data_IF_683608085129
#
_entry.id   IF_683608085129
#
_cell.length_a   1.000
_cell.length_b   1.000
_cell.length_c   1.000
_cell.angle_alpha   90.00
_cell.angle_beta   90.00
_cell.angle_gamma   90.00
#
_symmetry.space_group_name_H-M   'P 1'
#
loop_
_entity.id
_entity.type
_entity.pdbx_description
1 polymer ?
#
# COMPACT_ATOMS: atom_id res chain seq x y z
N UNK A 1 -7.40 4.05 -17.38
CA UNK A 1 -5.97 3.93 -17.92
C UNK A 1 -6.39 2.02 -18.03
N UNK A 2 -6.13 1.76 -18.77
CA UNK A 2 -6.25 0.14 -18.75
C UNK A 2 -4.77 -0.70 -18.77
N UNK A 3 -4.45 -1.08 -17.71
CA UNK A 3 -3.21 -1.59 -17.40
C UNK A 3 -2.92 -2.65 -18.71
N UNK A 4 -1.72 -2.56 -18.92
CA UNK A 4 -1.58 -3.68 -20.08
C UNK A 4 -0.22 -4.30 -19.77
N UNK A 5 0.57 -4.21 -18.81
CA UNK A 5 1.86 -4.19 -18.54
C UNK A 5 2.08 -3.94 -17.17
N UNK A 6 3.34 -5.36 -16.82
CA UNK A 6 3.53 -5.01 -15.28
C UNK A 6 4.36 -3.86 -14.90
N UNK A 7 5.24 -3.33 -15.55
CA UNK A 7 6.21 -2.61 -15.25
C UNK A 7 5.35 -1.05 -15.20
N UNK A 8 4.56 -0.68 -15.93
CA UNK A 8 3.41 0.18 -16.00
C UNK A 8 2.66 0.56 -14.74
N UNK A 9 2.69 -1.30 -14.35
CA UNK A 9 1.22 -0.86 -12.85
C UNK A 9 2.30 -1.20 -11.78
N UNK A 10 3.61 -1.39 -11.55
CA UNK A 10 4.56 -1.01 -10.51
C UNK A 10 4.75 -0.40 -10.02
N UNK A 11 5.36 0.90 -11.61
CA UNK A 11 5.17 2.15 -11.08
C UNK A 11 3.50 3.23 -11.26
N UNK A 12 2.86 2.87 -11.74
CA UNK A 12 1.57 2.90 -11.30
C UNK A 12 1.02 2.97 -9.97
N UNK A 13 1.38 1.77 -9.51
CA UNK A 13 1.08 1.84 -7.95
C UNK A 13 2.21 2.81 -6.77
N UNK A 14 3.32 2.28 -7.63
CA UNK A 14 4.36 3.78 -6.61
C UNK A 14 3.92 5.02 -6.39
N UNK A 15 3.57 5.42 -7.39
CA UNK A 15 3.29 6.84 -7.75
C UNK A 15 2.44 7.41 -7.19
N UNK A 16 1.14 6.14 -7.56
CA UNK A 16 -0.37 6.61 -6.53
C UNK A 16 -0.22 6.31 -4.86
N UNK A 17 0.53 5.22 -4.25
CA UNK A 17 1.01 5.52 -3.21
C UNK A 17 1.50 6.98 -2.53
N UNK A 18 2.67 7.30 -3.19
CA UNK A 18 3.12 8.48 -2.75
C UNK A 18 2.02 9.83 -2.76
N UNK A 19 1.07 9.94 -3.48
CA UNK A 19 0.39 10.87 -3.78
C UNK A 19 -0.67 10.73 -3.10
N UNK A 20 -1.30 9.72 -2.96
CA UNK A 20 -1.89 9.11 -1.61
C UNK A 20 -2.32 9.28 -0.79
N UNK A 21 -0.74 9.29 0.46
CA UNK A 21 -0.43 9.66 1.50
C UNK A 21 -0.26 11.04 1.87
N UNK A 22 0.53 11.54 0.58
CA UNK A 22 0.30 13.02 0.26
C UNK A 22 -0.99 14.37 0.55
N UNK A 23 -2.01 13.45 -0.32
CA UNK A 23 -3.56 13.74 -0.11
C UNK A 23 -4.03 13.38 0.93
N UNK A 24 -3.96 12.58 2.41
CA UNK A 24 -4.76 12.52 3.03
C UNK A 24 -3.78 13.23 4.33
N UNK A 25 -2.59 13.61 4.41
CA UNK A 25 -2.31 14.47 5.04
C UNK A 25 -2.46 15.82 4.54
N UNK A 26 -2.99 16.53 3.31
CA UNK A 26 -3.49 17.67 3.09
C UNK A 26 -5.00 17.56 2.91
N UNK A 27 -5.93 16.81 3.83
CA UNK A 27 -7.19 16.65 3.75
C UNK A 27 -8.28 16.45 2.35
N UNK A 28 -7.14 16.10 1.26
CA UNK A 28 -7.38 16.40 -0.06
C UNK A 28 -8.60 14.57 -0.28
N UNK A 29 -9.47 14.46 0.36
CA UNK A 29 -9.90 13.04 0.14
C UNK A 29 -10.11 12.86 -1.59
N UNK A 30 -10.85 13.96 -2.42
CA UNK A 30 -10.86 13.61 -3.49
C UNK A 30 -10.01 12.97 -4.55
N UNK A 31 -8.66 13.63 -3.91
CA UNK A 31 -7.22 13.18 -5.01
C UNK A 31 -6.92 11.73 -4.34
N UNK A 32 -7.04 11.65 -2.93
CA UNK A 32 -6.79 10.79 -1.97
C UNK A 32 -7.45 9.35 -2.58
N UNK A 33 -8.78 9.12 -2.17
CA UNK A 33 -9.86 8.58 -2.89
C UNK A 33 -9.50 8.10 -4.57
N UNK A 34 -9.07 9.15 -5.60
CA UNK A 34 -8.51 8.18 -7.17
C UNK A 34 -7.62 7.93 -7.22
N UNK A 35 -6.78 8.05 -6.15
CA UNK A 35 -5.03 7.69 -6.18
C UNK A 35 -5.28 6.04 -5.23
N UNK A 36 -6.39 5.94 -4.49
CA UNK A 36 -6.65 4.78 -3.76
C UNK A 36 -6.62 3.79 -4.77
N UNK A 37 -7.96 4.60 -5.74
CA UNK A 37 -8.53 3.15 -6.46
C UNK A 37 -7.46 3.06 -8.13
N UNK A 38 -6.24 3.85 -8.42
CA UNK A 38 -5.31 3.67 -8.63
C UNK A 38 -4.39 2.39 -8.38
N UNK A 39 -4.07 2.55 -7.43
CA UNK A 39 -3.51 1.36 -6.38
C UNK A 39 -4.16 -0.22 -6.42
N UNK A 40 -5.04 0.22 -6.08
CA UNK A 40 -6.17 -1.07 -6.29
C UNK A 40 -6.21 -1.61 -7.58
N UNK A 41 -6.60 -0.98 -8.18
CA UNK A 41 -6.57 -1.46 -9.91
C UNK A 41 -4.89 -2.45 -10.32
N UNK A 42 -4.05 -1.56 -9.84
CA UNK A 42 -2.41 -2.22 -9.61
C UNK A 42 -2.07 -3.43 -9.04
N UNK A 43 -2.93 -3.56 -7.96
CA UNK A 43 -2.32 -4.78 -6.82
C UNK A 43 -3.57 -5.67 -7.89
N UNK A 44 -4.97 -5.59 -8.41
CA UNK A 44 -5.79 -6.73 -8.72
C UNK A 44 -4.78 -6.82 -9.80
N UNK A 45 -4.18 -6.13 -10.75
CA UNK A 45 -3.65 -6.64 -12.33
C UNK A 45 -2.42 -7.38 -11.97
N UNK A 46 -1.31 -7.19 -10.79
CA UNK A 46 -0.36 -7.41 -10.84
C UNK A 46 -0.91 -9.09 -9.74
N UNK A 47 -1.87 -9.32 -9.19
CA UNK A 47 -2.20 -10.42 -8.88
C UNK A 47 -3.18 -11.26 -9.90
N UNK A 48 -3.48 -10.94 -10.78
CA UNK A 48 -3.82 -11.48 -11.94
C UNK A 48 -2.58 -11.81 -12.92
N UNK A 49 -1.57 -11.51 -12.83
CA UNK A 49 -0.39 -11.98 -13.60
C UNK A 49 0.77 -12.66 -12.62
N UNK A 50 0.09 -12.58 -11.61
CA UNK A 50 1.35 -13.67 -10.76
C UNK A 50 2.27 -12.69 -10.79
N UNK A 51 2.72 -11.41 -10.81
CA UNK A 51 3.75 -10.47 -10.17
C UNK A 51 3.60 -10.08 -8.96
N UNK A 52 2.51 -10.13 -7.84
CA UNK A 52 2.79 -8.98 -6.94
C UNK A 52 3.91 -9.38 -6.00
N UNK A 53 5.01 -10.16 -6.08
CA UNK A 53 6.06 -10.10 -5.27
C UNK A 53 6.93 -8.77 -5.92
N UNK A 54 6.75 -8.14 -7.19
CA UNK A 54 7.28 -6.90 -7.48
C UNK A 54 7.15 -6.12 -6.17
N UNK A 55 6.23 -6.08 -6.09
CA UNK A 55 6.05 -5.05 -4.23
C UNK A 55 6.61 -5.06 -3.22
N UNK A 56 7.65 -6.17 -3.13
CA UNK A 56 8.74 -6.81 -1.95
C UNK A 56 9.53 -5.64 -1.67
N UNK A 57 10.01 -4.99 -2.70
CA UNK A 57 11.28 -4.30 -2.98
C UNK A 57 10.64 -2.90 -1.65
N UNK A 58 9.31 -2.20 -2.50
CA UNK A 58 8.72 -1.25 -1.55
C UNK A 58 8.62 -1.24 0.22
N UNK A 59 8.16 -2.40 0.60
CA UNK A 59 8.56 -2.28 1.64
C UNK A 59 9.29 -2.43 2.89
N UNK A 60 10.52 -1.43 1.66
CA UNK A 60 11.61 -1.02 2.61
C UNK A 60 12.33 0.31 1.95
N UNK A 61 11.60 0.73 0.74
CA UNK A 61 11.23 2.43 0.90
C UNK A 61 11.12 3.28 1.57
N UNK A 62 11.61 4.73 1.86
CA UNK A 62 11.62 5.89 2.62
C UNK A 62 9.83 6.06 3.36
N UNK A 63 9.28 6.42 1.60
CA UNK A 63 7.98 6.60 1.88
C UNK A 63 7.02 5.66 2.81
N UNK A 64 6.54 6.36 3.74
CA UNK A 64 5.32 5.11 5.14
C UNK A 64 4.35 4.81 4.35
N UNK A 65 3.71 5.34 3.25
CA UNK A 65 2.46 5.25 3.10
C UNK A 65 2.64 4.01 1.69
N UNK A 66 3.83 4.44 0.60
CA UNK A 66 4.12 3.10 0.05
C UNK A 66 4.23 1.84 0.81
N UNK A 67 5.55 1.66 1.96
CA UNK A 67 5.61 0.59 2.46
C UNK A 67 3.93 0.16 3.43
N UNK A 68 2.97 0.72 4.21
CA UNK A 68 1.76 0.72 4.17
C UNK A 68 0.94 -0.45 2.77
N UNK A 69 0.96 0.26 1.97
CA UNK A 69 0.29 -0.10 0.57
C UNK A 69 0.55 -1.34 0.56
N UNK A 70 2.37 -1.95 0.36
CA UNK A 70 2.60 -2.82 -0.27
C UNK A 70 2.89 -3.88 1.24
N UNK A 71 2.47 -3.59 2.09
CA UNK A 71 2.43 -4.33 3.25
C UNK A 71 0.97 -4.96 3.13
N UNK A 72 -0.15 -4.02 3.03
CA UNK A 72 -1.22 -4.18 2.81
C UNK A 72 -1.32 -5.59 1.68
N UNK A 73 -0.77 -5.26 -0.02
CA UNK A 73 -0.68 -6.27 -0.56
C UNK A 73 -0.30 -7.29 -0.52
N UNK A 74 0.58 -7.72 0.08
CA UNK A 74 1.79 -8.59 0.70
C UNK A 74 1.45 -9.54 1.69
N UNK A 75 0.37 -9.43 2.43
CA UNK A 75 0.54 -9.86 3.83
C UNK A 75 0.10 -11.11 3.96
N UNK A 76 -0.45 -12.14 3.10
CA UNK A 76 -1.21 -13.28 2.81
C UNK A 76 0.17 -14.11 2.76
N UNK A 77 1.07 -13.24 1.86
CA UNK A 77 2.15 -14.07 1.30
C UNK A 77 3.57 -13.87 2.04
N UNK A 78 3.67 -12.65 3.10
CA UNK A 78 4.86 -12.57 3.47
C UNK A 78 4.42 -11.92 4.91
N UNK A 79 3.19 -12.15 5.52
CA UNK A 79 2.66 -12.01 7.00
C UNK A 79 3.87 -10.90 7.86
N UNK A 80 4.88 -12.17 8.34
CA UNK A 80 5.46 -11.97 9.72
C UNK A 80 6.50 -10.52 9.15
N UNK A 81 6.77 -10.26 7.95
CA UNK A 81 7.64 -9.43 7.41
C UNK A 81 6.65 -7.84 7.30
N UNK A 82 5.62 -8.09 6.76
CA UNK A 82 4.34 -7.28 6.39
C UNK A 82 4.07 -6.33 7.92
N UNK A 83 3.79 -7.54 8.66
CA UNK A 83 2.89 -7.09 10.09
C UNK A 83 4.31 -6.20 10.84
N UNK A 84 5.30 -6.53 10.93
CA UNK A 84 6.48 -5.76 11.38
C UNK A 84 6.67 -4.53 10.54
N UNK A 85 6.55 -3.95 9.51
CA UNK A 85 6.57 -3.02 8.79
C UNK A 85 5.75 -2.71 9.01
N UNK A 86 4.21 -2.50 9.21
CA UNK A 86 3.26 -2.31 9.56
C UNK A 86 3.57 -1.41 11.33
N UNK A 87 3.98 -2.71 11.95
CA UNK A 87 4.14 -2.12 13.20
C UNK A 87 4.96 -1.22 13.36
N UNK A 88 5.78 -1.16 12.73
CA UNK A 88 7.26 -0.41 13.25
C UNK A 88 6.31 1.38 12.61
N UNK A 89 5.75 1.54 11.80
CA UNK A 89 4.86 2.29 11.35
C UNK A 89 4.08 2.73 12.18
N UNK A 90 3.29 2.13 12.76
CA UNK A 90 2.43 2.50 13.78
C UNK A 90 2.58 3.01 15.02
N UNK A 91 3.98 2.41 15.47
CA UNK A 91 4.89 2.90 16.36
C UNK A 91 5.83 4.93 16.32
N UNK A 92 6.26 4.81 15.17
CA UNK A 92 7.11 5.62 14.90
C UNK A 92 6.39 6.85 14.16
N UNK A 93 5.39 6.72 13.17
CA UNK A 93 4.54 8.00 12.52
C UNK A 93 4.05 8.40 13.38
N UNK A 94 3.41 9.88 13.61
CA UNK A 94 2.41 10.59 14.10
C UNK A 94 1.66 10.95 12.79
N UNK A 95 0.20 10.79 13.39
CA UNK A 95 -1.09 11.42 12.17
C UNK A 95 -1.18 10.01 11.15
N UNK A 96 -1.83 10.50 10.41
CA UNK A 96 -2.13 9.32 9.37
C UNK A 96 -2.12 8.17 9.08
N UNK A 97 -0.05 8.15 8.75
CA UNK A 97 0.18 7.03 8.29
C UNK A 97 0.18 6.00 9.27
N UNK A 98 0.39 6.23 10.77
CA UNK A 98 0.18 5.56 11.90
C UNK A 98 -0.76 4.67 11.91
N UNK A 99 -2.48 5.52 11.98
CA UNK A 99 -3.30 5.27 12.07
C UNK A 99 -3.75 3.97 11.10
N UNK A 100 -3.08 4.84 9.80
CA UNK A 100 -3.57 3.53 8.66
C UNK A 100 -2.66 2.59 8.45
N UNK A 101 -1.75 2.03 9.33
CA UNK A 101 -0.82 0.99 9.63
C UNK A 101 -1.62 0.12 11.01
N UNK A 102 -2.30 0.73 11.52
CA UNK A 102 -3.29 -0.17 12.88
C UNK A 102 -3.81 -0.66 12.49
N UNK A 103 -4.93 0.42 11.32
CA UNK A 103 -5.75 -0.16 10.56
C UNK A 103 -5.88 -1.36 9.62
N UNK A 104 -4.79 -1.72 9.26
CA UNK A 104 -4.66 -2.88 8.08
C UNK A 104 -4.26 -4.02 9.25
N UNK A 105 -3.18 -3.81 10.62
CA UNK A 105 -2.91 -4.91 11.44
C UNK A 105 -4.21 -5.04 11.44
N UNK A 106 -5.70 -4.73 11.97
CA UNK A 106 -6.51 -4.72 12.66
C UNK A 106 -7.06 -5.84 11.30
N UNK A 107 -7.55 -5.34 10.32
CA UNK A 107 -8.43 -5.37 9.59
C UNK A 107 -8.07 -6.94 9.42
N UNK A 108 -6.29 -7.15 9.04
CA UNK A 108 -6.02 -8.28 8.79
C UNK A 108 -6.01 -9.72 9.97
N UNK A 109 -6.14 -9.17 11.25
CA UNK A 109 -6.26 -10.24 12.44
C UNK A 109 -7.73 -10.08 12.56
N UNK A 110 -8.44 -9.43 12.44
CA UNK A 110 -10.48 -10.02 12.05
C UNK A 110 -10.30 -10.81 10.87
N UNK A 111 -9.65 -10.84 9.64
CA UNK A 111 -9.67 -11.92 8.83
C UNK A 111 -10.62 -11.04 7.87
N UNK A 112 -11.06 -9.66 7.87
CA UNK A 112 -11.20 -9.03 6.92
C UNK A 112 -10.45 -8.36 5.14
N UNK A 113 -8.82 -8.62 5.61
CA UNK A 113 -8.10 -8.79 4.16
C UNK A 113 -7.20 -9.57 4.19
#
# INVERSE_FOLDING_TARGET
>A
MVLRKVDDAVEQFKKNCIKQGQALEAGNYKVGNKSAKSIYESIVFLKANHQIDLLKPFLFERNENLRIWSARALIHSYSSLCLKVLQDIANTSEGIHGLDAEMVISEYKNGNI
#
